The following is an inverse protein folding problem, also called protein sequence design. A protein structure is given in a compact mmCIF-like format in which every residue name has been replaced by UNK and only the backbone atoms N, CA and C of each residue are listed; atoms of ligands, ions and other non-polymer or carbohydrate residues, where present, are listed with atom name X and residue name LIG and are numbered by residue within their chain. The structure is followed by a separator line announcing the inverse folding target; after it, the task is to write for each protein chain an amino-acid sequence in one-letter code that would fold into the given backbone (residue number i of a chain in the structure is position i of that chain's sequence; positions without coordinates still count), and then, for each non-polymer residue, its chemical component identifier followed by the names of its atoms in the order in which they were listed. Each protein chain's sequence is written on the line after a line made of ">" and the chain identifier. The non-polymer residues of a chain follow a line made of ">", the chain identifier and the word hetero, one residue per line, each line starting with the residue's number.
data_IF_586104159192
#
_entry.id   IF_586104159192
#
_cell.length_a   1.000
_cell.length_b   1.000
_cell.length_c   1.000
_cell.angle_alpha   90.00
_cell.angle_beta   90.00
_cell.angle_gamma   90.00
#
_symmetry.space_group_name_H-M   'P 1'
#
loop_
_entity.id
_entity.type
_entity.pdbx_description
1 polymer ?
#
# COMPACT_ATOMS: atom_id res chain seq x y z
N UNK A 1 14.30 11.96 -21.58
CA UNK A 1 13.23 12.52 -21.57
C UNK A 1 11.88 12.17 -21.13
N UNK A 2 11.87 11.62 -19.82
CA UNK A 2 10.38 10.65 -19.74
C UNK A 2 9.64 11.25 -19.42
N UNK A 3 8.49 11.38 -20.53
CA UNK A 3 7.14 11.61 -20.09
C UNK A 3 6.49 11.68 -18.78
N UNK A 4 6.22 11.89 -18.23
CA UNK A 4 5.50 12.01 -16.78
C UNK A 4 4.37 11.50 -17.57
N UNK A 5 4.02 10.46 -17.74
CA UNK A 5 2.52 9.89 -17.88
C UNK A 5 1.75 10.12 -16.32
N UNK A 6 0.74 10.50 -16.73
CA UNK A 6 -0.48 11.08 -16.00
C UNK A 6 -0.49 9.78 -14.82
N UNK A 7 -0.35 9.74 -13.84
CA UNK A 7 -0.72 8.93 -12.67
C UNK A 7 -1.82 7.80 -13.12
N UNK A 8 -1.83 7.25 -13.25
CA UNK A 8 -2.78 5.91 -13.31
C UNK A 8 -3.95 5.60 -12.22
N UNK A 9 -5.08 6.10 -12.06
CA UNK A 9 -6.25 5.99 -11.11
C UNK A 9 -6.27 4.63 -10.55
N UNK A 10 -5.50 3.83 -9.32
CA UNK A 10 -6.44 2.91 -9.21
C UNK A 10 -7.46 2.57 -8.81
N UNK A 11 -8.09 1.28 -8.79
CA UNK A 11 -9.17 0.78 -8.42
C UNK A 11 -9.05 1.04 -6.64
N UNK A 12 -9.43 1.95 -5.96
CA UNK A 12 -8.78 1.97 -4.98
C UNK A 12 -10.15 1.48 -3.77
N UNK A 13 -11.25 0.87 -4.24
CA UNK A 13 -12.20 0.51 -3.57
C UNK A 13 -12.52 -1.04 -3.44
N UNK A 14 -11.55 -1.63 -4.81
CA UNK A 14 -11.17 -3.03 -4.84
C UNK A 14 -10.16 -3.31 -4.26
N UNK A 15 -9.24 -2.65 -3.70
CA UNK A 15 -7.77 -2.75 -2.48
C UNK A 15 -8.14 -2.40 -1.06
N UNK A 16 -9.70 -2.12 -1.13
CA UNK A 16 -9.97 -2.07 0.42
C UNK A 16 -10.98 -3.37 0.80
N UNK A 17 -10.80 -3.93 2.07
CA UNK A 17 -10.14 -3.15 3.46
C UNK A 17 -8.64 -3.12 2.95
N UNK A 18 -7.70 -3.80 2.51
CA UNK A 18 -6.70 -4.27 2.60
C UNK A 18 -5.79 -2.87 2.77
N UNK A 19 -5.90 -2.13 2.04
CA UNK A 19 -5.37 -0.72 1.74
C UNK A 19 -5.16 0.01 2.93
N UNK A 20 -6.70 0.08 3.47
CA UNK A 20 -6.66 0.69 4.91
C UNK A 20 -5.72 0.43 5.79
N UNK A 21 -6.04 -0.60 5.68
CA UNK A 21 -5.35 -1.74 7.41
C UNK A 21 -3.41 -1.79 6.60
N UNK A 22 -3.20 -1.21 5.18
CA UNK A 22 -2.29 -0.76 4.71
C UNK A 22 -1.51 0.12 5.75
N UNK A 23 -2.45 1.51 5.63
CA UNK A 23 -2.09 2.99 6.24
C UNK A 23 -2.14 2.43 8.03
N UNK A 24 -2.89 1.70 8.36
CA UNK A 24 -2.94 1.69 10.01
C UNK A 24 -1.58 0.87 10.51
N UNK A 25 -1.48 -0.27 9.63
CA UNK A 25 -0.12 -0.62 9.70
C UNK A 25 1.12 0.24 9.66
N UNK A 26 1.22 1.15 8.76
CA UNK A 26 2.53 2.05 8.30
C UNK A 26 2.32 2.91 9.83
N UNK A 27 0.75 3.71 9.89
CA UNK A 27 0.75 4.71 11.45
C UNK A 27 1.39 4.38 12.44
N UNK A 28 1.39 3.16 12.44
CA UNK A 28 1.59 2.54 13.84
C UNK A 28 2.86 1.54 14.05
N UNK A 29 3.98 1.91 12.66
CA UNK A 29 5.31 1.18 12.94
C UNK A 29 5.07 -0.01 12.51
N UNK A 30 4.48 -0.83 12.33
CA UNK A 30 4.58 -2.01 12.20
C UNK A 30 6.13 -2.54 11.01
N UNK A 31 6.48 -3.60 11.70
CA UNK A 31 8.08 -3.81 11.44
C UNK A 31 8.42 -4.32 9.64
N UNK A 32 7.35 -4.86 9.16
CA UNK A 32 7.44 -5.41 7.92
C UNK A 32 7.33 -4.94 6.77
N UNK A 33 5.92 -4.43 6.76
CA UNK A 33 5.67 -3.06 6.01
C UNK A 33 6.37 -1.20 5.66
N UNK A 34 7.00 -1.45 7.39
CA UNK A 34 8.06 -0.46 6.74
C UNK A 34 9.20 -0.85 6.52
N UNK A 35 9.80 -1.51 6.88
CA UNK A 35 10.91 -2.31 6.17
C UNK A 35 10.62 -2.51 4.31
N UNK A 36 9.93 -2.77 3.93
CA UNK A 36 9.33 -2.41 2.34
C UNK A 36 9.57 -0.89 2.19
N UNK A 37 8.81 -0.31 2.77
CA UNK A 37 8.76 1.19 2.30
C UNK A 37 9.69 1.92 2.04
N UNK A 38 11.28 1.72 3.63
CA UNK A 38 12.29 1.97 3.95
C UNK A 38 13.16 1.94 2.80
N UNK A 39 12.84 1.03 2.15
CA UNK A 39 13.57 0.55 0.52
C UNK A 39 14.09 1.61 0.00
N UNK A 40 12.73 2.45 -0.40
CA UNK A 40 12.67 3.32 -1.37
C UNK A 40 13.29 4.44 -1.12
N UNK A 41 14.38 4.77 -2.16
CA UNK A 41 13.82 4.55 -3.74
C UNK A 41 14.53 3.65 -4.44
N UNK A 42 15.06 2.55 -3.88
CA UNK A 42 15.39 1.11 -4.38
C UNK A 42 14.01 0.44 -4.74
N UNK A 43 13.09 0.54 -5.58
CA UNK A 43 12.05 -0.32 -6.07
C UNK A 43 12.31 -1.72 -6.35
N UNK A 44 13.43 -2.15 -6.46
CA UNK A 44 13.93 -3.68 -6.62
C UNK A 44 14.75 -4.20 -5.34
N UNK A 45 14.75 -3.46 -4.39
CA UNK A 45 15.23 -3.95 -2.95
C UNK A 45 13.68 -3.29 -1.78
N UNK A 46 12.89 -2.72 -2.70
CA UNK A 46 11.27 -2.77 -2.00
C UNK A 46 10.72 -3.92 -2.04
N UNK A 47 10.60 -4.41 -3.65
CA UNK A 47 10.03 -5.43 -4.30
C UNK A 47 10.30 -6.77 -3.89
N UNK A 48 11.63 -7.14 -3.49
CA UNK A 48 12.14 -8.19 -3.02
C UNK A 48 11.96 -8.31 -1.10
N UNK A 49 11.85 -6.90 -0.66
CA UNK A 49 11.44 -7.47 0.95
C UNK A 49 9.78 -7.42 0.60
N UNK A 50 9.03 -6.70 -0.35
CA UNK A 50 7.81 -7.74 -0.25
C UNK A 50 7.62 -8.71 -0.49
N UNK A 51 7.74 -9.36 -1.53
CA UNK A 51 8.13 -10.86 -1.33
C UNK A 51 8.31 -11.67 -0.57
N UNK A 52 9.30 -11.28 -0.07
CA UNK A 52 9.65 -12.31 1.70
C UNK A 52 8.80 -11.85 2.47
N UNK A 53 8.14 -10.73 2.37
CA UNK A 53 7.02 -11.00 3.71
C UNK A 53 5.88 -11.54 2.92
N UNK A 54 5.39 -11.26 1.84
CA UNK A 54 4.16 -12.71 1.40
C UNK A 54 4.71 -13.90 1.73
N UNK A 55 5.84 -14.51 1.41
CA UNK A 55 6.24 -15.95 1.63
C UNK A 55 6.12 -16.09 3.02
N UNK A 56 6.57 -15.39 3.95
CA UNK A 56 6.38 -15.33 5.74
C UNK A 56 5.19 -15.64 5.81
N UNK A 57 4.34 -14.77 5.44
CA UNK A 57 2.60 -14.71 5.56
C UNK A 57 2.00 -15.73 5.00
N UNK A 58 2.57 -16.86 4.43
CA UNK A 58 2.00 -17.45 3.41
C UNK A 58 1.09 -17.01 2.75
N UNK A 59 1.08 -15.89 1.73
CA UNK A 59 -0.06 -15.34 0.87
C UNK A 59 0.27 -15.59 -0.38
N UNK A 60 -1.39 -16.43 -0.16
CA UNK A 60 -1.05 -17.70 -1.41
C UNK A 60 -2.39 -16.69 -2.47
N UNK A 61 -2.26 -16.75 -4.02
CA UNK A 61 -3.54 -16.07 -4.97
C UNK A 61 -4.68 -17.23 -4.19
N UNK A 62 -5.85 -16.78 -4.55
CA UNK A 62 -6.82 -17.54 -4.74
C UNK A 62 -8.57 -17.31 -5.18
N UNK A 63 -9.00 -18.02 -5.82
CA UNK A 63 -10.37 -17.12 -6.55
C UNK A 63 -11.28 -17.01 -5.36
N UNK A 64 -12.11 -16.37 -5.15
CA UNK A 64 -12.73 -16.26 -3.87
C UNK A 64 -14.13 -15.44 -4.69
N UNK A 65 -15.30 -15.47 -3.93
CA UNK A 65 -16.74 -15.12 -5.07
C UNK A 65 -17.49 -16.61 -5.39
N UNK A 66 -18.61 -15.71 -6.11
CA UNK A 66 -19.55 -16.83 -6.78
C UNK A 66 -20.44 -16.78 -8.48
N UNK A 67 -20.67 -17.88 -9.11
CA UNK A 67 -21.10 -17.72 -10.38
C UNK A 67 -21.30 -16.02 -10.70
N UNK A 68 -20.26 -15.49 -11.95
CA UNK A 68 -20.71 -14.21 -12.13
C UNK A 68 -19.83 -13.50 -11.17
N UNK A 69 -19.18 -13.50 -10.41
CA UNK A 69 -18.64 -12.18 -9.36
C UNK A 69 -17.28 -13.01 -8.78
N UNK A 70 -16.27 -13.15 -9.17
CA UNK A 70 -15.12 -13.88 -9.17
C UNK A 70 -14.36 -12.89 -8.65
N UNK A 71 -13.50 -12.68 -7.69
CA UNK A 71 -12.38 -11.70 -7.71
C UNK A 71 -10.77 -12.74 -6.85
N UNK A 72 -9.76 -11.88 -7.55
CA UNK A 72 -8.47 -13.03 -6.95
C UNK A 72 -8.05 -12.31 -5.41
N UNK A 73 -8.23 -13.01 -4.78
CA UNK A 73 -8.04 -12.96 -3.45
C UNK A 73 -6.41 -13.26 -2.47
N UNK A 74 -6.12 -12.80 -2.05
CA UNK A 74 -4.50 -13.90 -1.17
C UNK A 74 -5.07 -14.08 0.47
N UNK A 75 -4.98 -15.56 0.39
CA UNK A 75 -5.16 -16.24 1.63
C UNK A 75 -3.82 -16.03 2.44
N UNK A 76 -3.64 -16.17 3.41
CA UNK A 76 -2.59 -16.41 4.06
C UNK A 76 -2.69 -18.29 4.73
N UNK A 77 -1.41 -18.46 5.53
CA UNK A 77 -1.13 -19.94 6.02
C UNK A 77 -2.36 -20.66 6.84
N UNK A 78 -3.18 -21.35 5.85
CA UNK A 78 -4.19 -22.40 6.22
C UNK A 78 -5.24 -21.68 5.51
N UNK A 79 -5.49 -20.67 4.99
CA UNK A 79 -6.84 -20.23 4.42
C UNK A 79 -7.48 -18.62 5.42
N UNK A 80 -6.55 -18.48 6.87
CA UNK A 80 -7.36 -17.77 7.63
C UNK A 80 -6.17 -16.28 6.80
N UNK A 81 -7.03 -15.62 6.23
CA UNK A 81 -6.16 -14.08 6.17
C UNK A 81 -6.53 -13.09 7.22
N UNK A 82 -5.46 -12.81 8.29
CA UNK A 82 -4.97 -12.11 9.08
C UNK A 82 -5.40 -11.09 8.38
N UNK A 83 -5.34 -9.54 9.16
CA UNK A 83 -5.83 -8.25 8.50
C UNK A 83 -3.84 -7.65 8.10
N UNK A 84 -2.55 -8.61 8.49
CA UNK A 84 -1.51 -7.81 8.13
C UNK A 84 -1.45 -8.76 7.09
N UNK A 85 -1.86 -9.75 6.40
CA UNK A 85 -1.80 -10.58 5.08
C UNK A 85 -2.95 -9.56 4.34
N UNK A 86 -4.06 -9.12 4.71
CA UNK A 86 -4.35 -8.25 3.49
C UNK A 86 -4.08 -7.06 3.51
N UNK A 87 -3.48 -6.42 4.13
CA UNK A 87 -2.78 -5.11 3.93
C UNK A 87 -1.74 -5.18 3.08
N UNK A 88 -0.63 -6.30 3.13
CA UNK A 88 0.75 -6.49 2.28
C UNK A 88 0.30 -6.86 1.11
N UNK A 89 -1.02 -7.47 0.86
CA UNK A 89 -1.54 -8.11 -0.42
C UNK A 89 -1.85 -7.02 -1.41
N UNK A 90 -2.76 -6.15 -0.45
CA UNK A 90 -2.85 -4.49 -1.09
C UNK A 90 -1.86 -4.26 -1.33
N UNK A 91 -0.98 -3.98 -1.02
CA UNK A 91 0.53 -3.07 -1.24
C UNK A 91 0.75 -4.14 -2.83
N UNK A 92 1.19 -5.24 -2.61
CA UNK A 92 1.27 -5.64 -3.40
C UNK A 92 0.64 -5.27 -4.59
N UNK A 93 -0.82 -5.74 -4.88
CA UNK A 93 -1.77 -5.39 -5.44
C UNK A 93 -1.56 -3.39 -6.01
N UNK A 94 -1.33 -3.01 -5.28
CA UNK A 94 -1.23 -1.38 -5.42
C UNK A 94 -0.09 -1.22 -6.32
N UNK A 95 1.23 -2.21 -5.77
CA UNK A 95 2.84 -1.44 -6.78
C UNK A 95 2.22 -2.24 -8.14
N UNK A 96 1.10 -3.59 -8.52
CA UNK A 96 1.26 -3.98 -9.39
C UNK A 96 0.37 -3.03 -10.56
N UNK A 97 -0.33 -2.26 -9.97
CA UNK A 97 -1.47 -1.60 -10.72
C UNK A 97 -0.73 -0.34 -11.16
N UNK A 98 0.03 0.40 -9.96
CA UNK A 98 0.47 1.56 -10.51
C UNK A 98 2.04 2.18 -10.04
N UNK A 99 2.96 0.67 -10.24
CA UNK A 99 4.12 1.14 -9.81
C UNK A 99 4.23 1.30 -8.39
N UNK A 100 5.23 1.92 -7.57
CA UNK A 100 5.96 2.58 -6.38
C UNK A 100 5.62 4.12 -6.19
N UNK A 101 4.96 5.01 -6.93
CA UNK A 101 5.16 6.65 -7.13
C UNK A 101 4.11 6.43 -5.94
N UNK A 102 3.13 5.70 -5.58
CA UNK A 102 1.93 6.49 -4.38
C UNK A 102 2.54 5.97 -3.13
N UNK A 103 3.80 5.46 -2.67
CA UNK A 103 4.43 5.32 -1.64
C UNK A 103 5.03 5.98 -1.84
N UNK A 104 4.79 6.92 -0.67
CA UNK A 104 5.96 8.30 0.13
C UNK A 104 6.36 8.34 1.25
N UNK A 105 7.30 9.17 1.31
CA UNK A 105 7.57 9.59 2.65
C UNK A 105 7.01 11.34 3.03
N UNK A 106 6.05 11.18 4.30
CA UNK A 106 5.41 12.22 4.84
C UNK A 106 7.03 13.49 4.66
N UNK A 107 6.74 14.73 4.50
CA UNK A 107 7.68 15.67 4.21
C UNK A 107 7.82 16.30 5.37
N UNK A 108 7.42 16.23 6.74
CA UNK A 108 7.52 16.00 8.13
C UNK A 108 7.86 15.29 9.03
N UNK A 109 7.71 14.59 8.93
CA UNK A 109 7.76 13.21 9.81
C UNK A 109 8.57 11.67 9.39
N UNK A 110 8.77 11.80 8.10
CA UNK A 110 9.68 10.81 7.19
C UNK A 110 9.05 9.69 7.32
N UNK A 111 6.93 9.34 7.59
CA UNK A 111 6.65 8.29 7.90
C UNK A 111 6.21 7.66 6.51
N UNK A 112 6.50 7.00 6.56
CA UNK A 112 5.88 6.20 5.06
C UNK A 112 4.03 6.52 5.30
N UNK A 113 3.70 7.40 3.83
CA UNK A 113 2.39 7.76 3.91
C UNK A 113 2.22 6.78 2.16
N UNK A 114 0.62 6.50 1.72
CA UNK A 114 0.12 6.04 0.74
C UNK A 114 -0.87 7.09 0.01
N UNK A 115 -0.18 7.59 -1.16
CA UNK A 115 -1.06 8.24 -1.91
C UNK A 115 -2.66 7.98 -2.48
N UNK A 116 -3.32 8.55 -2.01
CA UNK A 116 -4.94 7.59 -2.43
C UNK A 116 -5.33 8.98 -3.38
N UNK A 117 -4.80 10.29 -3.70
CA UNK A 117 -5.29 11.57 -4.40
C UNK A 117 -5.34 11.02 -6.10
N UNK A 118 -6.18 11.46 -6.62
CA UNK A 118 -6.55 11.33 -7.94
C UNK A 118 -4.62 11.17 -8.83
N UNK A 119 -4.29 13.00 -8.41
CA UNK A 119 -3.21 13.55 -8.91
C UNK A 119 -1.52 13.39 -8.29
N UNK A 120 -1.73 12.04 -7.48
CA UNK A 120 -0.63 11.43 -6.61
C UNK A 120 -0.03 12.75 -5.91
N UNK A 121 -0.40 13.41 -5.20
CA UNK A 121 -0.36 14.88 -4.85
C UNK A 121 0.19 14.77 -3.35
N UNK A 122 -0.75 13.92 -2.57
CA UNK A 122 0.01 13.94 -1.23
C UNK A 122 1.01 13.78 -0.81
N UNK A 123 1.47 15.36 0.06
CA UNK A 123 2.86 15.30 0.63
C UNK A 123 2.89 14.73 2.59
N UNK A 124 1.84 14.88 2.86
CA UNK A 124 2.02 14.77 4.68
C UNK A 124 0.71 13.34 4.97
N UNK A 125 1.56 12.53 5.87
CA UNK A 125 0.42 11.85 6.56
C UNK A 125 -0.86 12.36 7.29
N UNK A 126 -1.51 11.33 8.02
CA UNK A 126 -3.14 12.14 8.11
C UNK A 126 -2.74 12.81 9.20
N UNK A 127 -2.12 12.78 10.26
CA UNK A 127 -1.75 13.52 11.41
C UNK A 127 -1.41 14.82 11.50
N UNK A 128 -0.48 14.80 9.98
CA UNK A 128 0.20 16.45 9.63
C UNK A 128 -0.78 17.10 8.53
N UNK A 129 -1.67 16.18 7.97
CA UNK A 129 -2.71 16.54 7.37
C UNK A 129 -3.52 17.80 8.06
N UNK A 130 -4.20 16.90 8.97
CA UNK A 130 -4.97 17.49 9.87
C UNK A 130 -4.79 19.12 10.47
N UNK A 131 -3.46 18.76 11.23
CA UNK A 131 -2.57 19.89 11.55
C UNK A 131 -2.16 21.12 10.68
N UNK A 132 -2.20 20.85 9.52
CA UNK A 132 -1.71 21.71 8.59
C UNK A 132 -3.79 22.69 8.03
N UNK A 133 -4.76 22.08 7.83
CA UNK A 133 -5.43 22.72 7.45
C UNK A 133 -5.98 23.98 8.75
N UNK A 134 -5.54 23.78 9.86
CA UNK A 134 -6.03 24.86 10.78
C UNK A 134 -4.85 25.89 10.89
N UNK A 135 -4.16 26.80 10.40
CA UNK A 135 -3.31 27.68 10.13
C UNK A 135 -2.71 28.27 8.64
N UNK A 136 -3.82 28.80 7.84
CA UNK A 136 -3.41 29.69 7.03
C UNK A 136 -3.16 31.09 7.78
N UNK A 137 -1.95 31.79 7.98
CA UNK A 137 -1.63 32.87 8.04
C UNK A 137 -1.21 33.66 7.05
#
# INVERSE_FOLDING_TARGET
>A
MATRGAAVRPPFAALDPGLRLAEHFLAGGQPGLCRVLWALPDESAAADRLNELMVELGAQPCLDGCPGSWRLVYVGRGRLVTPVTAAVCAVAELVALSGWGRFKRCARCGRPVVDRTNGCSRRWCDEHRRRGVGCSA
#
